data_IF_223608433658
#
_entry.id   IF_223608433658
#
_cell.length_a   1.000
_cell.length_b   1.000
_cell.length_c   1.000
_cell.angle_alpha   90.00
_cell.angle_beta   90.00
_cell.angle_gamma   90.00
#
_symmetry.space_group_name_H-M   'P 1'
#
loop_
_entity.id
_entity.type
_entity.pdbx_description
1 polymer ?
#
# COMPACT_ATOMS: atom_id res chain seq x y z
N UNK A 1 -14.91 50.05 -3.93
CA UNK A 1 -13.57 48.93 -3.64
C UNK A 1 -13.97 47.48 -2.88
N UNK A 2 -15.56 47.29 -3.23
CA UNK A 2 -16.00 46.14 -2.73
C UNK A 2 -15.43 44.87 -4.03
N UNK A 3 -15.04 45.38 -4.96
CA UNK A 3 -14.64 44.43 -6.25
C UNK A 3 -13.15 43.48 -5.96
N UNK A 4 -12.33 44.19 -4.92
CA UNK A 4 -11.13 43.52 -4.90
C UNK A 4 -10.51 42.63 -3.88
N UNK A 5 -11.75 42.81 -2.72
CA UNK A 5 -12.20 41.77 -1.85
C UNK A 5 -12.62 40.34 -1.99
N UNK A 6 -13.43 40.71 -3.34
CA UNK A 6 -14.01 39.59 -4.05
C UNK A 6 -12.74 38.51 -5.04
N UNK A 7 -11.73 39.34 -5.28
CA UNK A 7 -10.79 38.67 -5.99
C UNK A 7 -10.01 38.33 -5.04
N UNK A 8 -9.25 38.19 -4.21
CA UNK A 8 -8.61 37.69 -2.74
C UNK A 8 -9.43 37.05 -2.62
N UNK A 9 -10.86 36.86 -2.10
CA UNK A 9 -11.39 35.55 -1.69
C UNK A 9 -11.43 34.43 -2.07
N UNK A 10 -11.61 34.95 -4.17
CA UNK A 10 -12.05 34.05 -4.66
C UNK A 10 -10.46 33.60 -4.71
N UNK A 11 -9.38 33.99 -4.96
CA UNK A 11 -7.92 33.81 -4.83
C UNK A 11 -8.10 32.30 -4.20
N UNK A 12 -8.24 32.60 -2.80
CA UNK A 12 -8.37 31.90 -1.77
C UNK A 12 -8.87 30.52 -1.73
N UNK A 13 -10.11 30.83 -2.20
CA UNK A 13 -10.98 29.42 -2.10
C UNK A 13 -11.03 28.17 -3.49
N UNK A 14 -10.59 28.80 -4.78
CA UNK A 14 -9.95 28.40 -5.82
C UNK A 14 -8.73 27.96 -5.35
N UNK A 15 -7.84 28.51 -4.42
CA UNK A 15 -6.85 28.18 -3.93
C UNK A 15 -6.96 26.43 -3.09
N UNK A 16 -8.08 26.85 -2.59
CA UNK A 16 -8.12 25.27 -1.95
C UNK A 16 -9.36 24.55 -2.19
N UNK A 17 -10.18 24.61 -3.27
CA UNK A 17 -10.88 24.09 -4.30
C UNK A 17 -9.73 23.07 -5.03
N UNK A 18 -8.61 24.20 -5.57
CA UNK A 18 -7.30 23.42 -6.72
C UNK A 18 -6.83 22.27 -6.07
N UNK A 19 -6.30 22.32 -4.61
CA UNK A 19 -6.02 21.23 -4.14
C UNK A 19 -6.81 19.59 -4.17
N UNK A 20 -7.91 20.02 -4.05
CA UNK A 20 -9.13 18.41 -4.51
C UNK A 20 -9.38 18.49 -5.73
N UNK A 21 -9.20 19.46 -6.54
CA UNK A 21 -9.16 19.40 -8.17
C UNK A 21 -8.12 19.26 -8.80
N UNK A 22 -6.64 19.56 -8.68
CA UNK A 22 -5.62 18.95 -8.89
C UNK A 22 -5.31 17.29 -8.76
N UNK A 23 -5.44 16.02 -8.09
CA UNK A 23 -5.86 15.11 -8.70
C UNK A 23 -7.20 15.56 -9.66
N UNK A 24 -7.18 15.78 -10.71
CA UNK A 24 -8.05 15.60 -11.82
C UNK A 24 -7.09 15.97 -13.11
N UNK A 25 -7.05 15.00 -13.73
CA UNK A 25 -6.77 14.54 -14.77
C UNK A 25 -5.17 15.36 -15.55
N UNK A 26 -4.46 14.55 -15.58
CA UNK A 26 -3.18 14.52 -15.98
C UNK A 26 -3.41 14.24 -17.26
N UNK A 27 -2.88 14.60 -18.34
CA UNK A 27 -3.11 14.13 -20.20
C UNK A 27 -2.26 13.05 -20.45
N UNK A 28 -1.78 12.23 -18.97
CA UNK A 28 -1.64 10.91 -19.31
C UNK A 28 -2.19 10.01 -19.02
N UNK A 29 -3.38 10.06 -19.75
CA UNK A 29 -4.31 8.70 -20.18
C UNK A 29 -3.19 7.41 -20.84
N UNK A 30 -2.70 7.51 -19.50
CA UNK A 30 -2.45 5.51 -19.43
C UNK A 30 -4.02 5.18 -19.40
N UNK A 31 -4.32 4.46 -19.71
CA UNK A 31 -5.53 4.03 -20.49
C UNK A 31 -6.06 3.16 -19.10
N UNK A 32 -7.00 3.51 -17.87
CA UNK A 32 -7.27 2.56 -17.05
C UNK A 32 -6.43 1.38 -16.91
N UNK A 33 -5.65 0.61 -16.24
CA UNK A 33 -5.08 -0.52 -16.33
C UNK A 33 -6.00 -1.60 -16.92
N UNK A 34 -7.00 -1.19 -16.04
CA UNK A 34 -8.21 -2.50 -16.17
C UNK A 34 -8.24 -2.84 -18.02
N UNK A 35 -8.47 -1.91 -18.83
CA UNK A 35 -8.89 -1.29 -20.00
C UNK A 35 -7.20 -1.68 -20.94
N UNK A 36 -6.24 -1.57 -20.31
CA UNK A 36 -4.96 -2.23 -21.09
C UNK A 36 -4.53 -3.41 -20.89
N UNK A 37 -5.37 -4.07 -19.70
CA UNK A 37 -4.98 -5.32 -19.06
C UNK A 37 -5.85 -6.18 -20.10
N UNK A 38 -7.02 -5.39 -20.19
CA UNK A 38 -7.95 -6.31 -20.98
C UNK A 38 -7.62 -6.45 -22.29
N UNK A 39 -7.19 -5.51 -23.50
CA UNK A 39 -6.75 -5.62 -24.43
C UNK A 39 -5.53 -6.38 -24.62
N UNK A 40 -4.63 -6.17 -23.64
CA UNK A 40 -3.11 -7.35 -23.68
C UNK A 40 -3.62 -8.48 -23.36
N UNK A 41 -4.58 -8.79 -22.31
CA UNK A 41 -4.98 -10.03 -22.13
C UNK A 41 -5.70 -11.08 -22.68
N UNK A 42 -6.94 -10.36 -23.81
CA UNK A 42 -7.09 -10.95 -24.48
C UNK A 42 -6.57 -11.52 -26.02
N UNK A 43 -5.21 -10.86 -26.21
CA UNK A 43 -4.25 -11.81 -26.98
C UNK A 43 -3.13 -12.78 -26.15
N UNK A 44 -3.88 -12.82 -25.07
CA UNK A 44 -2.81 -13.86 -24.19
C UNK A 44 -3.68 -15.19 -24.30
N UNK A 45 -4.53 -15.21 -25.00
CA UNK A 45 -5.64 -16.32 -24.91
C UNK A 45 -4.61 -17.40 -25.43
N UNK A 46 -3.73 -17.06 -26.05
CA UNK A 46 -2.60 -18.43 -26.66
C UNK A 46 -1.22 -19.34 -25.75
N UNK A 47 -1.47 -18.06 -24.55
CA UNK A 47 -0.02 -18.58 -22.91
C UNK A 47 -1.21 -19.44 -22.25
N UNK A 48 -2.65 -19.26 -22.33
CA UNK A 48 -3.74 -19.48 -21.63
C UNK A 48 -3.67 -21.38 -21.13
N UNK A 49 -2.79 -22.42 -22.06
CA UNK A 49 -3.58 -23.52 -22.53
C UNK A 49 -2.08 -24.20 -21.11
N UNK A 50 -1.06 -23.65 -21.44
CA UNK A 50 0.45 -23.81 -21.00
C UNK A 50 0.18 -23.47 -19.20
N UNK A 51 -0.05 -22.26 -19.03
CA UNK A 51 -0.34 -21.14 -17.61
C UNK A 51 -1.59 -22.62 -17.06
N UNK A 52 -2.25 -22.64 -17.38
CA UNK A 52 -3.78 -23.08 -16.80
C UNK A 52 -3.26 -24.40 -16.38
N UNK A 53 -2.35 -24.96 -17.40
CA UNK A 53 -2.13 -26.85 -17.07
C UNK A 53 -1.33 -26.85 -15.64
N UNK A 54 -0.06 -25.76 -16.15
CA UNK A 54 0.70 -25.66 -14.42
C UNK A 54 -0.01 -25.26 -13.07
N UNK A 55 -0.82 -24.69 -14.07
CA UNK A 55 -2.19 -24.06 -12.17
C UNK A 55 -2.82 -25.41 -11.58
N UNK A 56 -3.53 -26.09 -12.92
CA UNK A 56 -4.66 -27.25 -12.81
C UNK A 56 -3.34 -28.41 -12.21
N UNK A 57 -1.89 -28.40 -12.64
CA UNK A 57 -0.90 -29.58 -11.47
C UNK A 57 -0.69 -29.05 -10.19
N UNK A 58 -1.00 -27.81 -9.50
CA UNK A 58 -1.10 -28.12 -8.31
C UNK A 58 -2.12 -29.09 -7.91
N UNK A 59 -1.60 -30.03 -7.82
CA UNK A 59 -2.30 -31.06 -6.94
C UNK A 59 -2.94 -30.81 -5.57
N UNK A 60 -4.42 -31.19 -5.39
CA UNK A 60 -4.87 -31.04 -4.45
C UNK A 60 -4.11 -32.19 -3.01
N UNK A 61 -3.68 -33.05 -3.47
CA UNK A 61 -2.97 -33.47 -2.61
C UNK A 61 -1.73 -32.87 -2.11
N UNK A 62 -0.98 -32.00 -2.97
CA UNK A 62 -0.20 -31.13 -2.67
C UNK A 62 -0.20 -29.85 -1.49
N UNK A 63 -1.66 -29.42 -1.93
CA UNK A 63 -2.49 -28.22 -1.14
C UNK A 63 -2.52 -29.10 0.04
N UNK A 64 -3.14 -30.41 0.32
CA UNK A 64 -2.99 -30.84 1.94
C UNK A 64 -1.61 -30.72 2.59
N UNK A 65 -0.40 -31.32 1.81
CA UNK A 65 0.55 -31.35 2.28
C UNK A 65 0.96 -29.74 2.46
N UNK A 66 0.97 -28.94 1.81
CA UNK A 66 1.08 -27.48 1.93
C UNK A 66 0.34 -26.73 3.29
N UNK A 67 -1.01 -27.21 3.73
CA UNK A 67 -1.73 -26.61 4.60
C UNK A 67 -1.14 -27.61 5.97
N UNK A 68 -0.45 -28.88 6.07
CA UNK A 68 -0.35 -29.54 7.13
C UNK A 68 1.44 -28.64 7.59
N UNK A 69 2.09 -28.60 6.50
CA UNK A 69 2.93 -28.11 6.53
C UNK A 69 3.22 -26.72 7.12
N UNK A 70 1.94 -25.76 6.92
CA UNK A 70 2.21 -24.00 7.37
C UNK A 70 1.28 -24.09 8.69
N UNK A 71 0.26 -25.09 8.48
CA UNK A 71 -0.82 -24.84 9.71
C UNK A 71 -1.36 -23.81 10.01
N UNK A 72 -1.89 -23.69 8.41
CA UNK A 72 -3.07 -22.60 8.34
C UNK A 72 -4.53 -23.04 8.45
N UNK A 73 -5.22 -22.48 9.06
CA UNK A 73 -6.77 -22.64 8.83
C UNK A 73 -7.37 -22.69 7.30
N UNK A 74 -8.75 -23.76 8.04
CA UNK A 74 -9.34 -24.14 6.52
C UNK A 74 -9.49 -22.81 5.86
N UNK A 75 -10.30 -21.95 6.08
CA UNK A 75 -11.25 -20.94 5.83
C UNK A 75 -10.45 -20.26 5.09
N UNK A 76 -8.60 -19.85 5.46
CA UNK A 76 -7.63 -19.49 4.79
C UNK A 76 -7.39 -19.68 3.40
N UNK A 77 -7.15 -21.01 3.81
CA UNK A 77 -6.45 -21.62 2.38
C UNK A 77 -7.64 -22.00 1.20
N UNK A 78 -9.31 -21.88 1.67
CA UNK A 78 -10.11 -21.83 0.75
C UNK A 78 -10.06 -20.57 -0.02
N UNK A 79 -9.99 -19.37 0.57
CA UNK A 79 -9.61 -18.34 0.52
C UNK A 79 -8.38 -17.76 -0.95
N UNK A 80 -7.39 -18.34 0.20
CA UNK A 80 -6.34 -18.34 -1.17
C UNK A 80 -6.23 -19.13 -2.36
N UNK A 81 -6.84 -20.03 -2.39
CA UNK A 81 -7.26 -20.84 -3.24
C UNK A 81 -8.35 -19.80 -4.65
N UNK A 82 -9.09 -19.69 -3.66
CA UNK A 82 -9.97 -18.93 -4.68
C UNK A 82 -8.93 -17.28 -5.10
N UNK A 83 -8.85 -17.16 -4.55
CA UNK A 83 -7.75 -15.40 -4.92
C UNK A 83 -6.74 -16.16 -6.09
N UNK A 84 -6.24 -17.54 -5.91
CA UNK A 84 -5.30 -18.08 -7.27
C UNK A 84 -6.24 -18.49 -8.25
N UNK A 85 -7.50 -18.94 -8.00
CA UNK A 85 -8.23 -18.87 -9.22
C UNK A 85 -8.48 -18.04 -9.99
N UNK A 86 -8.80 -17.06 -8.75
CA UNK A 86 -9.55 -15.73 -9.96
C UNK A 86 -8.50 -14.75 -10.30
N UNK A 87 -7.17 -15.20 -9.81
CA UNK A 87 -6.01 -14.68 -10.57
C UNK A 87 -5.90 -15.01 -11.84
N UNK A 88 -6.14 -16.70 -12.28
CA UNK A 88 -6.15 -17.23 -13.33
C UNK A 88 -6.72 -16.86 -14.34
N UNK A 89 -8.35 -16.29 -13.60
CA UNK A 89 -9.40 -16.21 -14.45
C UNK A 89 -9.11 -14.51 -14.70
N UNK A 90 -8.08 -14.21 -14.48
CA UNK A 90 -7.89 -12.71 -14.42
C UNK A 90 -9.20 -11.67 -14.00
N UNK A 91 -9.36 -11.60 -13.18
CA UNK A 91 -10.17 -10.87 -12.58
C UNK A 91 -9.43 -9.71 -11.79
N UNK A 92 -10.53 -8.62 -11.98
CA UNK A 92 -9.67 -7.38 -11.61
C UNK A 92 -9.45 -7.57 -10.29
N UNK A 93 -9.99 -7.52 -8.82
CA UNK A 93 -9.75 -7.57 -7.87
C UNK A 93 -8.51 -8.09 -7.40
N UNK A 94 -8.64 -9.58 -8.42
CA UNK A 94 -7.60 -10.81 -7.52
C UNK A 94 -5.95 -9.97 -7.88
N UNK A 95 -5.86 -9.27 -9.28
CA UNK A 95 -4.50 -9.01 -9.91
C UNK A 95 -4.46 -7.67 -9.43
N UNK A 96 -5.06 -6.54 -8.73
CA UNK A 96 -5.20 -5.84 -7.86
C UNK A 96 -4.63 -5.71 -6.50
N UNK A 97 -5.14 -7.12 -5.87
CA UNK A 97 -4.58 -7.80 -4.59
C UNK A 97 -2.99 -8.08 -4.88
N UNK A 98 -2.88 -8.60 -5.98
CA UNK A 98 -1.64 -9.07 -6.14
C UNK A 98 -0.24 -7.77 -6.80
N UNK A 99 -1.16 -6.60 -7.49
CA UNK A 99 -0.22 -5.93 -7.82
C UNK A 99 -0.08 -4.82 -6.59
N UNK A 100 -0.72 -5.17 -5.89
CA UNK A 100 -0.52 -4.65 -4.20
C UNK A 100 0.46 -4.90 -3.59
N UNK A 101 1.15 -5.93 -3.33
CA UNK A 101 2.39 -6.58 -3.02
C UNK A 101 3.64 -6.20 -3.09
N UNK A 102 4.17 -5.97 -1.76
CA UNK A 102 5.92 -5.67 -2.16
C UNK A 102 6.58 -4.46 -3.27
N UNK A 103 5.99 -3.87 -3.04
CA UNK A 103 6.33 -2.91 -4.53
C UNK A 103 8.08 -2.31 -3.97
N UNK A 104 8.80 -2.83 -5.00
CA UNK A 104 9.97 -2.18 -4.41
C UNK A 104 10.42 -0.77 -4.67
N UNK A 105 11.04 -0.26 -3.43
CA UNK A 105 11.44 0.79 -3.57
C UNK A 105 12.75 1.32 -4.21
N UNK A 106 13.22 2.35 -4.95
CA UNK A 106 14.20 2.61 -5.01
C UNK A 106 15.03 2.63 -3.62
N UNK A 107 17.08 2.50 -4.03
CA UNK A 107 17.73 2.29 -2.67
C UNK A 107 17.63 1.10 -2.50
N UNK A 108 17.36 0.37 -3.02
CA UNK A 108 17.76 -0.96 -2.78
C UNK A 108 19.11 -1.43 -2.82
N UNK A 109 20.14 -0.66 -3.64
CA UNK A 109 21.76 -1.04 -3.22
C UNK A 109 22.26 -0.59 -1.98
N UNK A 110 21.51 0.93 -1.34
CA UNK A 110 21.31 1.55 -0.27
C UNK A 110 20.88 0.76 0.83
N UNK A 111 20.56 -0.19 0.31
CA UNK A 111 20.40 -1.11 2.29
C UNK A 111 18.46 -0.69 2.11
N UNK A 112 17.84 0.29 1.11
CA UNK A 112 16.38 0.64 1.71
C UNK A 112 15.57 -1.11 1.67
N UNK A 113 15.58 -1.79 2.47
CA UNK A 113 14.77 -3.04 2.73
C UNK A 113 13.45 -3.08 2.76
N UNK A 114 12.39 -1.52 2.78
CA UNK A 114 11.16 -1.42 3.29
C UNK A 114 10.01 -1.06 1.98
N UNK A 115 9.31 -2.60 1.60
CA UNK A 115 8.48 -2.77 0.47
C UNK A 115 7.32 -2.91 1.03
N UNK A 116 6.72 -1.58 1.58
CA UNK A 116 5.38 -1.70 2.02
C UNK A 116 4.06 -1.96 0.78
N UNK A 117 4.52 -2.26 -0.61
CA UNK A 117 3.85 -2.59 -1.74
C UNK A 117 2.52 -0.81 -1.47
N UNK A 118 1.03 -1.23 -2.04
CA UNK A 118 0.42 -0.33 -2.03
C UNK A 118 -1.20 -0.48 -1.23
N UNK A 119 -0.88 -0.15 0.24
CA UNK A 119 -2.03 0.18 1.15
C UNK A 119 -3.19 0.26 0.30
N UNK A 120 -3.81 1.69 0.06
CA UNK A 120 -4.93 1.51 -0.18
C UNK A 120 -5.79 0.63 -1.69
N UNK A 121 -4.52 0.31 -1.93
CA UNK A 121 -4.82 -0.09 -3.44
C UNK A 121 -5.39 -1.84 -3.18
N UNK A 122 -4.79 -2.21 -1.89
CA UNK A 122 -4.92 -3.76 -1.41
C UNK A 122 -6.17 -3.58 -0.93
N UNK A 123 -6.48 -2.52 0.13
CA UNK A 123 -7.81 -2.70 0.59
C UNK A 123 -9.14 -2.09 -0.52
N UNK A 124 -8.88 -1.46 -1.22
CA UNK A 124 -10.15 -1.16 -2.34
C UNK A 124 -10.38 -2.06 -2.98
N UNK A 125 -9.24 -3.47 -3.06
CA UNK A 125 -9.41 -4.73 -4.19
C UNK A 125 -10.45 -5.50 -3.79
N UNK A 126 -11.61 -5.20 -4.01
CA UNK A 126 -12.94 -5.86 -3.53
C UNK A 126 -13.51 -6.55 -5.04
N UNK A 127 -14.02 -7.76 -4.54
CA UNK A 127 -15.02 -8.05 -5.32
C UNK A 127 -16.45 -7.84 -5.33
N UNK A 128 -17.04 -7.46 -6.44
CA UNK A 128 -18.30 -7.64 -6.88
C UNK A 128 -19.75 -7.38 -5.96
N UNK A 129 -19.18 -8.67 -5.53
CA UNK A 129 -19.87 -9.45 -4.33
C UNK A 129 -19.99 -9.11 -3.11
N UNK A 130 -18.52 -8.46 -2.90
CA UNK A 130 -17.77 -8.40 -1.27
C UNK A 130 -17.50 -9.70 -0.69
N UNK A 131 -17.68 -10.90 -1.39
CA UNK A 131 -17.38 -12.00 -0.46
C UNK A 131 -16.27 -12.50 0.05
N UNK A 132 -14.64 -11.79 -1.12
CA UNK A 132 -13.56 -11.37 -0.30
C UNK A 132 -13.50 -9.87 -0.04
N UNK A 133 -12.94 -9.96 1.58
CA UNK A 133 -12.67 -8.86 1.63
C UNK A 133 -11.14 -8.76 1.72
N UNK A 134 -10.70 -7.59 0.94
CA UNK A 134 -9.01 -8.02 1.37
C UNK A 134 -8.26 -7.24 2.74
N UNK A 135 -7.07 -7.72 3.48
CA UNK A 135 -6.65 -7.02 4.73
C UNK A 135 -5.14 -7.05 4.10
N UNK A 136 -4.70 -5.75 4.46
CA UNK A 136 -3.66 -5.86 4.34
C UNK A 136 -2.37 -6.11 5.61
N UNK A 137 -1.34 -6.79 5.51
CA UNK A 137 -0.54 -7.32 6.65
C UNK A 137 0.93 -6.66 6.11
N UNK A 138 1.91 -6.50 7.38
CA UNK A 138 3.34 -6.11 6.53
C UNK A 138 4.19 -7.13 7.64
N UNK A 139 4.83 -7.90 6.67
CA UNK A 139 5.90 -8.77 7.25
C UNK A 139 6.99 -8.61 7.55
N UNK A 140 7.56 -8.83 8.52
CA UNK A 140 9.08 -8.24 8.98
C UNK A 140 10.17 -9.45 8.87
N UNK A 141 11.15 -9.78 8.31
CA UNK A 141 12.12 -10.51 8.05
C UNK A 141 13.40 -9.98 8.62
N UNK A 142 13.94 -10.49 9.52
CA UNK A 142 15.49 -9.89 9.84
C UNK A 142 15.99 -10.80 11.09
N UNK A 143 17.02 -10.36 11.68
CA UNK A 143 17.81 -11.30 12.65
C UNK A 143 17.48 -10.33 13.87
N UNK A 144 17.47 -11.66 15.24
CA UNK A 144 17.01 -11.32 16.52
C UNK A 144 17.95 -10.86 17.02
N UNK A 145 17.98 -9.73 17.18
CA UNK A 145 18.85 -8.74 18.15
C UNK A 145 19.49 -9.25 19.09
N UNK A 146 19.13 -10.18 19.60
CA UNK A 146 19.36 -11.40 20.90
C UNK A 146 20.42 -11.81 20.47
N UNK A 147 20.53 -12.23 18.93
CA UNK A 147 21.21 -13.42 18.05
C UNK A 147 23.07 -12.83 18.07
N UNK A 148 22.87 -11.99 17.87
CA UNK A 148 23.97 -11.12 16.97
C UNK A 148 24.66 -10.24 18.36
N UNK A 149 24.70 -10.54 19.18
CA UNK A 149 25.38 -9.61 20.46
C UNK A 149 25.04 -7.95 20.41
N UNK A 150 23.85 -7.72 19.81
CA UNK A 150 23.36 -6.51 19.88
C UNK A 150 23.52 -5.59 18.41
N UNK A 151 24.22 -6.13 17.70
CA UNK A 151 24.68 -5.61 16.35
C UNK A 151 23.11 -5.59 15.94
N UNK A 152 22.77 -4.35 15.26
CA UNK A 152 21.56 -4.03 14.43
C UNK A 152 21.67 -4.33 13.03
N UNK A 153 21.59 -5.11 12.25
CA UNK A 153 21.34 -5.51 11.07
C UNK A 153 19.77 -5.09 10.49
N UNK A 154 19.73 -4.24 9.30
CA UNK A 154 18.40 -3.92 9.05
C UNK A 154 17.78 -4.89 8.00
N UNK A 155 16.62 -5.17 8.78
CA UNK A 155 15.28 -5.84 7.99
C UNK A 155 14.65 -5.85 7.28
N UNK A 156 14.10 -6.78 6.17
CA UNK A 156 13.66 -6.88 4.90
C UNK A 156 11.77 -6.75 6.09
N UNK A 157 11.10 -5.72 4.83
CA UNK A 157 9.75 -5.48 5.61
C UNK A 157 8.76 -5.55 4.41
N UNK A 158 7.81 -6.24 4.04
CA UNK A 158 7.27 -6.81 2.90
C UNK A 158 5.88 -6.16 3.68
N UNK A 159 4.99 -5.23 2.48
CA UNK A 159 3.72 -5.60 3.10
C UNK A 159 3.14 -6.57 1.56
N UNK A 160 2.15 -7.07 2.14
CA UNK A 160 1.09 -8.15 1.47
C UNK A 160 -0.52 -8.09 1.53
N UNK A 161 -1.11 -8.28 0.79
CA UNK A 161 -3.00 -8.25 0.55
C UNK A 161 -3.22 -9.81 0.58
N UNK A 162 -4.19 -9.86 1.55
CA UNK A 162 -4.41 -11.26 2.01
C UNK A 162 -6.25 -11.20 2.23
N UNK A 163 -6.63 -12.23 1.90
CA UNK A 163 -8.51 -11.92 1.70
C UNK A 163 -8.55 -12.20 4.00
N UNK A 164 -9.55 -11.87 3.70
CA UNK A 164 -10.14 -11.38 5.34
C UNK A 164 -10.13 -12.54 6.27
N UNK A 165 -10.42 -13.87 5.73
CA UNK A 165 -10.35 -14.93 6.77
C UNK A 165 -8.70 -15.77 6.67
N UNK A 166 -7.87 -15.20 6.21
CA UNK A 166 -6.74 -15.18 6.78
C UNK A 166 -6.05 -14.68 8.66
N UNK A 167 -6.01 -15.21 9.43
CA UNK A 167 -5.64 -14.43 10.63
C UNK A 167 -4.19 -14.14 10.80
N UNK A 168 -3.81 -13.17 12.01
CA UNK A 168 -2.48 -12.67 11.96
C UNK A 168 -1.68 -14.00 12.35
N UNK A 169 -2.45 -15.34 12.76
CA UNK A 169 -1.24 -16.21 13.44
C UNK A 169 -0.89 -17.25 12.27
N UNK A 170 -2.29 -17.42 11.27
CA UNK A 170 -1.88 -18.06 9.96
C UNK A 170 -0.85 -17.66 9.11
N UNK A 171 -0.84 -16.37 8.90
CA UNK A 171 0.48 -15.27 8.46
C UNK A 171 1.83 -15.81 9.13
N UNK A 172 1.95 -15.81 10.27
CA UNK A 172 3.05 -15.76 11.09
C UNK A 172 3.14 -17.43 11.15
N UNK A 173 2.44 -18.30 11.03
CA UNK A 173 2.65 -19.37 10.81
C UNK A 173 3.31 -20.02 9.64
N UNK A 174 2.89 -19.43 8.20
CA UNK A 174 3.52 -19.33 7.09
C UNK A 174 5.02 -19.14 7.25
N UNK A 175 4.83 -17.54 7.87
CA UNK A 175 6.17 -17.01 7.56
C UNK A 175 7.32 -17.74 8.37
N UNK A 176 7.41 -18.49 9.40
CA UNK A 176 8.04 -18.91 10.66
C UNK A 176 8.33 -20.64 9.91
N UNK A 177 7.82 -21.03 9.45
CA UNK A 177 7.96 -22.30 8.31
C UNK A 177 8.39 -22.27 7.09
N UNK A 178 8.48 -20.82 6.60
CA UNK A 178 8.92 -20.77 5.34
C UNK A 178 10.74 -20.61 5.82
N UNK A 179 10.96 -19.43 7.14
CA UNK A 179 11.96 -18.92 8.01
C UNK A 179 12.83 -20.36 8.31
N UNK A 180 12.31 -21.07 8.71
CA UNK A 180 12.97 -22.59 9.25
C UNK A 180 13.60 -23.44 8.29
N UNK A 181 12.59 -23.19 7.34
CA UNK A 181 13.27 -24.26 5.92
C UNK A 181 14.65 -23.45 5.51
N UNK A 182 15.13 -22.13 5.24
CA UNK A 182 16.12 -21.46 5.30
C UNK A 182 17.43 -22.47 6.29
N UNK A 183 17.53 -23.01 6.94
CA UNK A 183 18.54 -23.43 7.81
C UNK A 183 19.17 -22.47 8.39
N UNK A 184 18.83 -20.67 8.56
CA UNK A 184 20.07 -20.12 8.94
C UNK A 184 19.27 -19.54 10.76
N UNK A 185 20.54 -19.53 10.97
CA UNK A 185 20.52 -19.06 13.00
C UNK A 185 19.83 -17.55 12.92
N UNK A 186 19.16 -17.64 13.52
CA UNK A 186 18.87 -16.30 14.48
C UNK A 186 17.72 -15.52 13.42
N UNK A 187 17.33 -16.12 12.06
CA UNK A 187 16.21 -15.17 11.45
C UNK A 187 14.79 -15.15 12.23
N UNK A 188 14.58 -14.30 12.19
CA UNK A 188 12.74 -14.56 12.48
C UNK A 188 12.29 -13.44 11.54
N UNK A 189 10.89 -14.32 11.62
CA UNK A 189 9.65 -13.41 10.69
C UNK A 189 8.49 -13.47 11.54
N UNK A 190 7.79 -11.97 11.36
CA UNK A 190 6.39 -12.12 11.81
C UNK A 190 5.53 -11.03 10.88
N UNK A 191 4.38 -11.08 11.00
CA UNK A 191 3.08 -10.34 10.52
C UNK A 191 2.78 -9.63 11.20
N UNK A 192 2.68 -7.94 11.03
CA UNK A 192 2.07 -7.49 11.57
C UNK A 192 1.13 -6.39 10.80
N UNK A 193 -0.68 -6.43 11.56
CA UNK A 193 -1.53 -6.00 11.09
C UNK A 193 -1.08 -4.32 10.78
N UNK A 194 -1.00 -3.30 10.02
CA UNK A 194 -1.33 -1.89 10.19
C UNK A 194 -2.56 -1.90 11.29
N UNK A 195 -2.07 -1.39 12.76
CA UNK A 195 -3.52 -1.34 13.59
C UNK A 195 -4.55 -0.14 13.07
N UNK A 196 -5.55 0.05 12.44
CA UNK A 196 -6.24 0.99 11.86
C UNK A 196 -6.26 2.01 12.60
N UNK A 197 -5.46 2.27 12.89
CA UNK A 197 -4.97 3.75 14.05
C UNK A 197 -4.32 4.88 13.06
N UNK A 198 -4.54 5.75 12.91
CA UNK A 198 -3.83 6.95 12.75
C UNK A 198 -3.34 7.59 14.16
N UNK A 199 -2.18 6.64 14.73
CA UNK A 199 -1.88 7.20 16.34
C UNK A 199 -0.76 8.39 15.45
N UNK A 200 -1.15 9.41 15.77
CA UNK A 200 -0.58 10.97 15.50
C UNK A 200 0.94 10.76 16.32
N UNK A 201 1.73 9.95 16.10
CA UNK A 201 3.10 10.42 16.46
C UNK A 201 3.34 11.83 16.95
N UNK A 202 3.87 11.60 18.86
CA UNK A 202 4.06 13.03 19.19
C UNK A 202 5.09 13.98 18.01
N UNK A 203 5.71 13.52 17.36
CA UNK A 203 6.77 13.60 15.99
C UNK A 203 6.05 14.67 15.06
N UNK A 204 4.78 13.75 14.19
CA UNK A 204 3.81 14.46 13.22
C UNK A 204 3.21 15.41 13.83
N UNK A 205 2.72 15.73 15.02
CA UNK A 205 1.78 16.89 15.86
C UNK A 205 2.74 17.88 15.94
N UNK A 206 3.49 17.95 16.37
CA UNK A 206 4.83 18.97 16.46
C UNK A 206 5.29 19.74 15.09
N UNK A 207 5.21 18.53 14.31
CA UNK A 207 5.58 18.96 12.63
C UNK A 207 4.52 20.08 12.40
N UNK A 208 3.38 19.03 12.04
CA UNK A 208 2.44 19.87 11.69
C UNK A 208 2.15 21.19 12.48
N UNK A 209 2.38 21.64 13.63
CA UNK A 209 2.22 22.53 14.75
C UNK A 209 2.91 23.95 14.46
N UNK A 210 4.23 23.14 13.69
CA UNK A 210 5.34 24.39 13.21
C UNK A 210 5.02 24.62 12.30
N UNK A 211 4.97 23.70 10.88
CA UNK A 211 4.51 24.49 9.46
C UNK A 211 3.26 25.10 10.10
N UNK A 212 2.20 25.24 10.56
CA UNK A 212 1.20 25.69 10.77
C UNK A 212 1.08 27.42 11.08
N UNK A 213 2.49 27.47 11.97
CA UNK A 213 2.59 28.62 12.37
C UNK A 213 3.67 29.47 11.35
N UNK A 214 4.62 29.06 10.56
CA UNK A 214 5.25 29.77 9.99
C UNK A 214 4.47 29.79 8.36
N UNK A 215 3.41 29.41 7.84
CA UNK A 215 2.28 29.91 7.00
C UNK A 215 1.72 30.63 7.49
N UNK A 216 1.25 31.10 9.10
CA UNK A 216 1.03 32.13 9.63
C UNK A 216 1.33 33.65 9.50
N UNK A 217 2.33 33.00 9.92
CA UNK A 217 3.57 34.49 9.86
C UNK A 217 4.08 35.04 8.46
N UNK A 218 3.98 34.16 7.93
CA UNK A 218 4.10 34.79 5.94
C UNK A 218 2.89 34.70 5.98
N UNK A 219 1.43 35.01 6.50
CA UNK A 219 0.47 35.59 5.64
C UNK A 219 0.30 36.95 6.43
N UNK A 220 1.02 36.77 7.85
CA UNK A 220 0.57 38.22 8.55
C UNK A 220 1.79 39.52 7.67
N UNK A 221 2.65 38.30 7.53
CA UNK A 221 4.06 39.49 6.78
C UNK A 221 3.35 39.92 5.23
N UNK A 222 2.70 39.09 4.70
CA UNK A 222 2.15 39.51 3.44
C UNK A 222 0.89 40.89 3.32
N UNK A 223 0.39 40.19 4.44
CA UNK A 223 -0.83 41.54 5.23
C UNK A 223 -0.29 42.76 5.53
N UNK A 224 0.71 42.68 6.28
CA UNK A 224 1.16 43.84 6.54
C UNK A 224 1.71 44.76 5.87
N UNK A 225 2.69 44.26 4.69
CA UNK A 225 3.46 44.63 3.19
C UNK A 225 2.01 45.45 2.52
N UNK A 226 1.30 44.66 2.35
CA UNK A 226 -0.31 45.05 1.01
C UNK A 226 -0.56 45.90 2.32
N UNK A 227 -1.27 46.64 3.24
CA UNK A 227 -1.74 47.43 4.09
C UNK A 227 -1.07 48.62 4.16
N UNK A 228 0.72 48.65 3.98
CA UNK A 228 1.80 49.36 4.26
C UNK A 228 1.75 50.25 3.05
N UNK A 229 1.65 49.22 1.80
CA UNK A 229 1.87 49.73 0.65
C UNK A 229 0.59 50.55 -0.09
N UNK A 230 -0.67 50.11 0.72
CA UNK A 230 -1.44 50.95 0.50
C UNK A 230 -2.03 52.21 0.59
N UNK A 231 -1.51 52.72 2.31
CA UNK A 231 -1.35 53.39 2.63
C UNK A 231 -0.37 54.82 2.13
N UNK A 232 0.22 54.14 1.54
CA UNK A 232 1.63 54.93 0.81
C UNK A 232 0.76 55.67 -0.53
N UNK A 233 0.33 54.63 -1.27
CA UNK A 233 -0.40 55.36 -2.54
C UNK A 233 -1.48 56.16 -2.49
N UNK A 234 -1.91 56.34 -0.98
CA UNK A 234 -3.37 57.12 -0.98
C UNK A 234 -3.09 59.04 -0.15
N UNK A 235 -1.67 58.95 -0.10
CA UNK A 235 -1.10 59.92 0.63
C UNK A 235 -0.37 60.91 -0.37
#
# INVERSE_FOLDING_TARGET
MIGKIRSIILLLTVGIATSEKLFGNSPLTVAHPSDLLKWKFHNIKSVNQDILEVGRSISMENILKLKNVFNISNACMESLEQLALDSLELESYALQMLDAWGKLGSGVLEGHLNWPGRYYECRNAKNKNETITPKYYTSYIGYDPTALAGMFLPGLSVGGCFPSNCSLNDINNVLHNLVNKTNIPGIVAFAQCPENVITWSAAECIGVTVCSTFVLLVVLSTLYEYITLNKFVLS
#
